data_IF_361990110348
#
_entry.id   IF_361990110348
#
_cell.length_a   1.000
_cell.length_b   1.000
_cell.length_c   1.000
_cell.angle_alpha   90.00
_cell.angle_beta   90.00
_cell.angle_gamma   90.00
#
_symmetry.space_group_name_H-M   'P 1'
#
loop_
_entity.id
_entity.type
_entity.pdbx_description
1 polymer ?
#
# COMPACT_ATOMS: atom_id res chain seq x y z
N UNK A 1 7.90 -12.36 -0.18
CA UNK A 1 8.06 -10.93 -0.94
C UNK A 1 6.92 -10.24 -1.30
N UNK A 2 7.10 -8.75 -1.39
CA UNK A 2 5.63 -8.25 -2.33
C UNK A 2 6.48 -7.24 -2.88
N UNK A 3 5.65 -6.17 -3.63
CA UNK A 3 5.82 -5.31 -4.75
C UNK A 3 4.55 -4.84 -4.29
N UNK A 4 5.44 -3.47 -3.90
CA UNK A 4 4.34 -2.49 -3.55
C UNK A 4 4.13 -1.46 -4.50
N UNK A 5 2.84 -0.99 -5.15
CA UNK A 5 2.93 -0.22 -6.21
C UNK A 5 2.02 1.15 -5.74
N UNK A 6 2.52 2.61 -5.32
CA UNK A 6 1.95 3.45 -4.60
C UNK A 6 0.82 4.35 -5.36
N UNK A 7 0.95 3.87 -6.45
CA UNK A 7 -0.40 4.29 -7.75
C UNK A 7 -1.56 3.36 -7.35
N UNK A 8 -2.03 2.24 -7.05
CA UNK A 8 -2.51 1.84 -6.69
C UNK A 8 -2.71 1.69 -5.05
N UNK A 9 -2.03 2.37 -4.26
CA UNK A 9 -1.68 2.08 -2.65
C UNK A 9 -2.33 0.05 -2.45
N UNK A 10 -1.54 -0.86 -3.29
CA UNK A 10 -1.73 -1.76 -3.21
C UNK A 10 -0.19 -3.00 -3.04
N UNK A 11 -0.60 -3.93 -1.99
CA UNK A 11 0.70 -4.54 -2.24
C UNK A 11 0.24 -6.10 -3.34
N UNK A 12 1.15 -6.30 -4.40
CA UNK A 12 1.39 -7.60 -4.74
C UNK A 12 2.39 -8.48 -4.76
N UNK A 13 1.74 -9.65 -3.93
CA UNK A 13 2.22 -11.21 -3.87
C UNK A 13 3.54 -10.97 -4.96
N UNK A 14 4.75 -11.49 -4.85
CA UNK A 14 5.38 -12.01 -5.72
C UNK A 14 5.28 -13.44 -6.15
N UNK A 15 4.73 -14.40 -5.87
CA UNK A 15 4.18 -15.78 -5.94
C UNK A 15 3.16 -15.61 -7.43
N UNK A 16 2.37 -15.11 -7.33
CA UNK A 16 1.45 -14.45 -7.72
C UNK A 16 1.69 -13.55 -9.02
N UNK A 17 2.97 -13.25 -9.28
CA UNK A 17 3.45 -12.09 -9.88
C UNK A 17 2.85 -12.80 -11.49
N UNK A 18 3.80 -14.01 -12.34
CA UNK A 18 3.31 -14.96 -13.65
C UNK A 18 1.32 -14.56 -13.96
N UNK A 19 0.38 -14.53 -12.93
CA UNK A 19 -0.75 -14.55 -12.93
C UNK A 19 -1.39 -12.81 -13.07
N UNK A 20 -0.76 -11.96 -12.30
CA UNK A 20 -0.91 -10.40 -12.83
C UNK A 20 -0.43 -9.90 -13.80
N UNK A 21 0.72 -10.69 -14.35
CA UNK A 21 1.44 -10.46 -15.52
C UNK A 21 0.56 -10.73 -16.91
N UNK A 22 0.05 -11.76 -16.71
CA UNK A 22 -1.21 -12.48 -18.00
C UNK A 22 -2.23 -11.56 -17.84
N UNK A 23 -2.56 -11.28 -16.72
CA UNK A 23 -4.35 -10.20 -16.68
C UNK A 23 -3.48 -8.46 -16.75
N UNK A 24 -2.47 -8.39 -16.87
CA UNK A 24 -1.80 -7.14 -17.39
C UNK A 24 -1.86 -5.98 -15.66
N UNK A 25 -1.73 -6.63 -15.11
CA UNK A 25 -2.44 -5.59 -13.65
C UNK A 25 -0.82 -5.76 -13.01
N UNK A 26 0.27 -6.50 -13.46
CA UNK A 26 1.53 -6.21 -12.41
C UNK A 26 2.31 -4.95 -12.44
N UNK A 27 2.42 -4.49 -11.38
CA UNK A 27 3.09 -3.08 -11.42
C UNK A 27 4.08 -2.86 -11.83
N UNK A 28 4.42 -1.73 -13.19
CA UNK A 28 5.30 -1.35 -13.69
C UNK A 28 6.22 -0.35 -12.83
N UNK A 29 6.53 -0.40 -11.85
CA UNK A 29 7.32 1.03 -10.88
C UNK A 29 6.73 0.58 -9.42
N UNK A 30 6.69 -0.71 -9.17
CA UNK A 30 6.91 -1.02 -7.57
C UNK A 30 8.31 -0.95 -6.92
N UNK A 31 7.92 -0.80 -5.83
CA UNK A 31 8.92 -1.31 -4.83
C UNK A 31 8.78 -2.64 -3.77
N UNK A 32 9.77 -3.15 -3.87
CA UNK A 32 10.15 -4.11 -3.23
C UNK A 32 9.38 -3.93 -1.66
N UNK A 33 8.94 -5.00 -1.03
CA UNK A 33 8.62 -4.99 0.51
C UNK A 33 8.73 -6.31 0.84
N UNK A 34 9.80 -6.31 2.15
CA UNK A 34 9.80 -7.77 2.72
C UNK A 34 8.89 -8.44 3.20
N UNK A 35 8.71 -9.70 3.83
CA UNK A 35 6.81 -10.22 4.43
C UNK A 35 7.23 -9.76 5.94
N UNK A 36 8.06 -9.36 6.48
CA UNK A 36 8.58 -8.41 7.76
C UNK A 36 7.41 -7.21 7.82
N UNK A 37 8.43 -6.32 6.52
CA UNK A 37 8.00 -5.23 6.63
C UNK A 37 6.13 -4.97 6.36
N UNK A 38 6.00 -5.44 4.84
CA UNK A 38 4.20 -6.25 5.22
C UNK A 38 3.38 -6.58 6.54
N UNK A 39 3.89 -7.33 7.11
CA UNK A 39 3.22 -7.86 8.22
C UNK A 39 3.44 -6.43 9.19
N UNK A 40 4.34 -5.72 9.22
CA UNK A 40 4.37 -4.22 9.97
C UNK A 40 3.63 -3.45 10.11
N UNK A 41 3.59 -3.61 8.79
CA UNK A 41 2.55 -2.64 7.96
C UNK A 41 1.05 -2.93 8.13
N UNK A 42 0.82 -4.11 7.91
CA UNK A 42 -0.56 -4.99 8.40
C UNK A 42 -1.25 -4.63 9.86
N UNK A 43 0.30 -5.03 10.61
CA UNK A 43 -0.27 -4.76 12.10
C UNK A 43 -0.45 -3.50 12.71
N UNK A 44 0.02 -2.51 12.19
CA UNK A 44 -0.02 -1.37 12.19
C UNK A 44 -1.11 -0.25 11.48
N UNK A 45 -2.18 -1.63 10.37
CA UNK A 45 -3.70 -0.64 10.31
C UNK A 45 -4.15 -1.63 11.16
N UNK A 46 -4.48 -2.44 11.80
CA UNK A 46 -4.89 -3.06 12.52
C UNK A 46 -5.24 -2.02 13.69
N UNK A 47 -4.32 -1.11 13.97
CA UNK A 47 -4.03 -0.23 15.33
C UNK A 47 -4.79 1.32 14.91
N UNK A 48 -5.52 1.47 13.89
CA UNK A 48 -6.02 2.45 13.46
C UNK A 48 -5.33 3.33 12.69
N UNK A 49 -4.27 3.13 11.99
CA UNK A 49 -3.41 3.65 10.90
C UNK A 49 -3.63 3.45 9.62
N UNK A 50 -3.10 4.11 8.67
CA UNK A 50 -3.37 3.51 7.38
C UNK A 50 -1.95 3.75 6.41
N UNK A 51 -1.65 2.64 5.64
CA UNK A 51 -0.45 2.64 4.80
C UNK A 51 -0.81 3.86 3.41
N UNK A 52 0.38 4.73 3.27
CA UNK A 52 0.29 5.71 2.49
C UNK A 52 1.85 5.54 1.97
N UNK A 53 2.14 6.26 0.14
CA UNK A 53 3.38 6.03 -0.05
C UNK A 53 4.20 7.24 0.55
N UNK A 54 5.28 7.44 1.03
CA UNK A 54 5.97 8.90 0.66
C UNK A 54 6.96 8.76 -0.32
N UNK A 55 7.59 9.74 0.09
CA UNK A 55 8.32 10.63 -1.53
C UNK A 55 8.93 9.54 -2.06
N UNK A 56 9.48 8.76 -1.84
CA UNK A 56 10.59 7.45 -2.54
C UNK A 56 9.57 6.28 -3.13
N UNK A 57 8.37 6.57 -2.91
CA UNK A 57 7.32 5.72 -3.53
C UNK A 57 7.10 4.07 -1.95
N UNK A 58 7.55 4.37 -1.11
CA UNK A 58 7.55 3.29 0.03
C UNK A 58 6.45 2.91 0.65
N UNK A 59 5.82 2.18 1.12
CA UNK A 59 4.50 1.93 2.28
C UNK A 59 5.67 2.47 3.23
N UNK A 60 4.46 3.28 4.11
CA UNK A 60 4.57 4.18 5.43
C UNK A 60 2.96 4.20 6.53
N UNK A 61 3.51 4.07 7.63
CA UNK A 61 2.26 4.66 8.38
C UNK A 61 2.04 5.14 8.70
N UNK A 62 0.92 5.88 8.68
CA UNK A 62 0.39 7.43 8.88
C UNK A 62 -0.81 7.38 9.45
N UNK A 63 -0.91 8.80 10.26
CA UNK A 63 -2.34 8.80 10.81
C UNK A 63 -3.44 9.07 10.43
N UNK A 64 -4.73 8.57 10.22
CA UNK A 64 -5.72 9.27 9.66
C UNK A 64 -5.81 11.09 10.09
N UNK A 65 -5.84 11.50 9.25
CA UNK A 65 -6.34 13.12 9.74
C UNK A 65 -7.75 13.31 8.41
N UNK A 66 -8.85 13.20 9.57
CA UNK A 66 -9.89 12.99 9.30
C UNK A 66 -10.09 14.71 9.10
N UNK A 67 -10.56 15.20 8.06
CA UNK A 67 -10.97 16.65 7.82
C UNK A 67 -12.43 16.92 8.07
N UNK A 68 -13.22 16.93 9.30
CA UNK A 68 -14.39 17.08 9.43
C UNK A 68 -15.28 18.34 9.07
N UNK A 69 -14.50 19.28 8.13
CA UNK A 69 -14.87 20.24 7.42
C UNK A 69 -15.74 20.02 6.47
N UNK A 70 -14.96 19.00 5.57
CA UNK A 70 -15.18 18.38 4.13
C UNK A 70 -16.68 17.80 4.74
N UNK A 71 -17.00 16.94 5.68
CA UNK A 71 -17.87 15.95 5.92
C UNK A 71 -19.32 17.18 6.02
N UNK A 72 -19.07 18.24 6.37
CA UNK A 72 -20.37 18.86 7.23
C UNK A 72 -20.75 20.05 5.67
N UNK A 73 -20.46 19.88 4.54
CA UNK A 73 -21.27 20.84 3.55
C UNK A 73 -21.73 19.65 2.51
N UNK A 74 -22.30 18.54 2.70
CA UNK A 74 -22.86 17.16 1.75
C UNK A 74 -24.75 17.58 2.46
#
# INVERSE_FOLDING_TARGET
MYIYDAKTNGFYPVLLKESYELAGTWPKAGVEVTEEEHKALMDGQSTGKVVSADSEGKPVLADIEIDYVALTRG
#
